data_IF_197619368544
#
_entry.id   IF_197619368544
#
_cell.length_a   1.000
_cell.length_b   1.000
_cell.length_c   1.000
_cell.angle_alpha   90.00
_cell.angle_beta   90.00
_cell.angle_gamma   90.00
#
_symmetry.space_group_name_H-M   'P 1'
#
loop_
_entity.id
_entity.type
_entity.pdbx_description
1 polymer ?
#
# COMPACT_ATOMS: atom_id res chain seq x y z
N UNK A 1 4.57 -13.55 18.75
CA UNK A 1 4.75 -12.56 18.43
C UNK A 1 3.99 -12.08 17.89
N UNK A 2 3.21 -11.44 17.82
CA UNK A 2 2.12 -10.91 16.44
C UNK A 2 2.52 -10.52 14.95
N UNK A 3 3.06 -10.93 14.04
CA UNK A 3 3.55 -10.26 12.92
C UNK A 3 2.91 -9.35 12.59
N UNK A 4 3.09 -7.81 12.71
CA UNK A 4 2.31 -6.80 12.47
C UNK A 4 2.42 -6.48 11.37
N UNK A 5 1.96 -6.66 10.29
CA UNK A 5 1.71 -6.32 8.66
C UNK A 5 1.02 -4.59 8.73
N UNK A 6 1.76 -4.06 8.57
CA UNK A 6 1.40 -2.69 8.28
C UNK A 6 1.19 -2.27 7.09
N UNK A 7 -0.21 -1.90 6.86
CA UNK A 7 -0.49 -1.68 5.48
C UNK A 7 -0.47 -0.20 5.03
N UNK A 8 0.10 0.07 4.18
CA UNK A 8 0.25 1.08 3.68
C UNK A 8 -0.57 1.38 2.12
N UNK A 9 -1.22 2.57 2.22
CA UNK A 9 -1.92 3.35 1.21
C UNK A 9 -1.08 4.23 0.69
N UNK A 10 -1.44 4.27 -0.67
CA UNK A 10 -0.80 6.20 -1.59
C UNK A 10 -1.86 6.49 -2.23
N UNK A 11 -2.37 7.76 -1.13
CA UNK A 11 -3.40 8.66 -1.44
C UNK A 11 -3.56 10.02 -1.84
N UNK A 12 -4.56 10.55 -2.61
CA UNK A 12 -4.27 11.72 -3.63
C UNK A 12 -4.14 12.79 -2.01
N UNK A 13 -3.07 13.73 -2.19
CA UNK A 13 -3.18 14.85 -1.74
C UNK A 13 -5.14 15.92 -1.33
N UNK A 14 -5.18 16.73 -0.33
CA UNK A 14 -6.25 17.32 -0.79
C UNK A 14 -5.98 18.75 -1.53
N UNK A 15 -4.49 19.05 -1.10
CA UNK A 15 -3.95 20.63 -1.48
C UNK A 15 -3.11 19.95 -3.38
N UNK A 16 -3.82 18.73 -4.10
CA UNK A 16 -3.22 18.32 -5.13
C UNK A 16 -3.54 18.97 -6.13
N UNK A 17 -3.10 19.85 -7.18
CA UNK A 17 -3.80 20.37 -8.22
C UNK A 17 -4.88 19.89 -9.18
N UNK A 18 -5.98 19.74 -8.96
CA UNK A 18 -7.02 18.94 -9.86
C UNK A 18 -6.31 18.64 -11.10
N UNK A 19 -5.99 19.29 -12.17
CA UNK A 19 -5.23 19.15 -13.24
C UNK A 19 -4.29 17.68 -13.11
N UNK A 20 -3.69 18.12 -12.21
CA UNK A 20 -2.74 17.06 -12.13
C UNK A 20 -3.12 15.54 -11.88
N UNK A 21 -4.17 15.71 -10.58
CA UNK A 21 -4.89 14.51 -10.44
C UNK A 21 -5.41 13.90 -11.54
N UNK A 22 -5.90 15.04 -12.78
CA UNK A 22 -6.91 14.50 -13.96
C UNK A 22 -5.70 13.58 -15.01
N UNK A 23 -4.83 14.49 -15.49
CA UNK A 23 -3.42 13.89 -16.22
C UNK A 23 -2.82 12.85 -15.47
N UNK A 24 -2.62 12.33 -14.32
CA UNK A 24 -2.37 11.02 -13.61
C UNK A 24 -3.44 10.10 -13.62
N UNK A 25 -4.86 10.36 -13.43
CA UNK A 25 -5.98 9.15 -14.01
C UNK A 25 -5.61 8.85 -15.38
N UNK A 26 -5.96 10.21 -16.26
CA UNK A 26 -5.93 9.60 -17.58
C UNK A 26 -4.42 8.83 -18.32
N UNK A 27 -3.43 9.24 -17.89
CA UNK A 27 -2.46 8.76 -18.29
C UNK A 27 -2.16 7.27 -17.80
N UNK A 28 -2.33 6.78 -16.58
CA UNK A 28 -2.04 5.54 -16.09
C UNK A 28 -3.42 4.78 -15.84
N UNK A 29 -4.77 5.40 -16.17
CA UNK A 29 -5.85 4.24 -16.77
C UNK A 29 -5.70 3.11 -17.86
N UNK A 30 -5.23 4.14 -18.91
CA UNK A 30 -4.68 3.88 -19.97
C UNK A 30 -3.86 2.25 -19.86
N UNK A 31 -3.06 2.12 -19.26
CA UNK A 31 -1.97 0.97 -18.93
C UNK A 31 -2.28 0.31 -18.06
N UNK A 32 -2.90 0.09 -16.80
CA UNK A 32 -2.97 -0.23 -15.64
C UNK A 32 -4.76 -0.56 -15.40
N UNK A 33 -5.29 -0.27 -16.76
CA UNK A 33 -6.95 -0.53 -16.34
C UNK A 33 -7.80 -0.03 -15.43
N UNK A 34 -8.78 0.79 -14.98
CA UNK A 34 -9.23 1.69 -14.11
C UNK A 34 -10.65 1.55 -13.79
N UNK A 35 -11.08 0.15 -14.40
CA UNK A 35 -12.81 0.04 -14.40
C UNK A 35 -13.15 -0.13 -12.87
N UNK A 36 -12.55 0.12 -11.77
CA UNK A 36 -12.90 -0.06 -10.37
C UNK A 36 -13.62 1.40 -10.47
N UNK A 37 -13.01 2.10 -11.05
CA UNK A 37 -13.16 3.80 -10.80
C UNK A 37 -14.12 4.07 -11.77
N UNK A 38 -14.38 3.72 -13.19
CA UNK A 38 -15.53 4.55 -13.97
C UNK A 38 -16.68 3.95 -13.60
N UNK A 39 -17.36 4.36 -14.35
CA UNK A 39 -19.55 4.77 -13.90
C UNK A 39 -19.48 2.97 -14.21
N UNK A 40 -20.26 3.04 -12.50
CA UNK A 40 -20.60 1.44 -12.56
C UNK A 40 -19.73 0.88 -11.91
N UNK A 41 -18.56 1.37 -11.87
CA UNK A 41 -17.54 0.53 -10.70
C UNK A 41 -17.80 0.20 -9.58
N UNK A 42 -17.18 -0.02 -8.51
CA UNK A 42 -17.36 -0.41 -7.28
C UNK A 42 -16.79 0.88 -6.28
N UNK A 43 -15.45 1.30 -7.21
CA UNK A 43 -15.16 2.59 -6.53
C UNK A 43 -15.48 3.83 -6.80
N UNK A 44 -16.77 3.54 -7.98
CA UNK A 44 -16.70 5.15 -8.56
C UNK A 44 -17.24 6.34 -7.41
N UNK A 45 -18.10 5.48 -6.85
CA UNK A 45 -18.08 6.95 -5.15
C UNK A 45 -17.70 7.09 -4.29
N UNK A 46 -17.32 7.89 -3.68
CA UNK A 46 -17.76 9.06 -4.30
C UNK A 46 -17.52 9.67 -5.47
N UNK A 47 -17.84 9.97 -6.64
CA UNK A 47 -17.28 10.26 -7.61
C UNK A 47 -16.92 11.90 -7.32
N UNK A 48 -15.71 11.78 -6.70
CA UNK A 48 -14.66 12.92 -6.84
C UNK A 48 -13.71 12.86 -7.14
N UNK A 49 -12.84 14.00 -8.25
CA UNK A 49 -11.44 13.61 -8.65
C UNK A 49 -10.34 13.03 -7.68
N UNK A 50 -10.06 13.54 -6.12
CA UNK A 50 -9.63 13.06 -5.08
C UNK A 50 -9.91 11.91 -4.90
N UNK A 51 -10.97 11.02 -4.85
CA UNK A 51 -11.27 9.74 -4.52
C UNK A 51 -10.42 8.74 -5.46
N UNK A 52 -11.35 9.00 -6.80
CA UNK A 52 -10.23 8.44 -8.32
C UNK A 52 -8.96 8.86 -8.44
N UNK A 53 -8.36 9.10 -8.02
CA UNK A 53 -6.68 9.41 -8.13
C UNK A 53 -6.56 8.42 -7.01
N UNK A 54 -6.88 8.73 -6.00
CA UNK A 54 -6.34 7.89 -4.72
C UNK A 54 -6.41 6.28 -5.18
N UNK A 55 -7.26 6.10 -5.53
CA UNK A 55 -7.60 4.70 -5.84
C UNK A 55 -6.28 4.10 -6.97
N UNK A 56 -6.38 4.64 -8.23
CA UNK A 56 -5.14 4.88 -8.74
C UNK A 56 -3.56 4.73 -8.79
N UNK A 57 -3.72 5.83 -7.57
CA UNK A 57 -2.30 6.02 -6.95
C UNK A 57 -1.65 4.67 -5.86
N UNK A 58 -2.85 4.44 -5.17
CA UNK A 58 -2.54 2.87 -4.56
C UNK A 58 -2.61 1.72 -5.09
N UNK A 59 -3.54 1.49 -6.63
CA UNK A 59 -3.38 0.77 -7.01
C UNK A 59 -1.88 0.19 -7.32
N UNK A 60 -1.16 1.75 -8.48
CA UNK A 60 0.29 1.53 -8.51
C UNK A 60 1.18 1.55 -7.65
N UNK A 61 0.64 2.24 -6.61
CA UNK A 61 1.57 1.78 -5.21
C UNK A 61 1.70 0.13 -4.78
N UNK A 62 0.42 -0.57 -4.73
CA UNK A 62 0.87 -2.30 -4.67
C UNK A 62 1.82 -2.53 -6.08
N UNK A 63 1.30 -2.01 -7.02
CA UNK A 63 1.71 -2.97 -8.24
C UNK A 63 3.63 -2.69 -8.30
N UNK A 64 4.06 -1.46 -8.18
CA UNK A 64 5.51 -1.05 -8.06
C UNK A 64 5.74 -0.28 -7.05
N UNK A 65 5.04 -0.66 -5.79
CA UNK A 65 5.77 -0.29 -4.27
C UNK A 65 6.37 1.17 -4.21
N UNK A 66 6.01 2.11 -5.27
CA UNK A 66 6.11 3.76 -5.61
C UNK A 66 5.35 4.60 -5.66
N UNK A 67 4.92 5.03 -4.33
CA UNK A 67 3.61 6.50 -4.23
C UNK A 67 4.39 7.76 -4.62
N UNK A 68 3.70 8.03 -5.75
CA UNK A 68 4.16 9.63 -6.22
C UNK A 68 3.75 10.21 -5.16
N UNK A 69 4.96 11.01 -4.78
CA UNK A 69 4.62 11.92 -3.44
C UNK A 69 4.20 13.56 -3.77
N UNK A 70 4.21 13.88 -5.01
CA UNK A 70 4.00 15.22 -5.55
C UNK A 70 2.38 15.23 -5.58
N UNK A 71 1.63 14.65 -5.79
CA UNK A 71 -0.09 14.30 -5.86
C UNK A 71 0.08 13.29 -4.92
N UNK A 72 -0.09 12.40 -4.33
CA UNK A 72 -0.55 11.68 -3.11
C UNK A 72 0.36 11.47 -1.49
N UNK A 73 0.57 11.44 -0.88
CA UNK A 73 0.99 10.50 0.32
C UNK A 73 0.64 9.58 0.63
N UNK A 74 1.86 8.79 1.88
CA UNK A 74 1.52 7.83 2.49
C UNK A 74 1.19 7.87 3.41
N UNK A 75 0.00 6.90 3.55
CA UNK A 75 -0.97 6.73 4.57
C UNK A 75 -0.81 5.36 5.39
N UNK A 76 -0.92 4.90 6.75
CA UNK A 76 -1.23 4.02 7.56
C UNK A 76 -3.37 3.37 7.44
N UNK A 77 -3.83 4.85 7.56
CA UNK A 77 -5.45 4.84 7.58
C UNK A 77 -5.67 3.78 6.11
N UNK A 78 -6.68 2.82 6.25
CA UNK A 78 -7.20 2.29 5.16
C UNK A 78 -8.22 3.03 5.15
N UNK A 79 -8.69 3.25 3.58
CA UNK A 79 -9.74 4.53 2.90
C UNK A 79 -10.51 3.64 2.34
N UNK A 80 -10.36 2.05 2.69
CA UNK A 80 -11.45 1.32 1.64
C UNK A 80 -12.63 1.62 2.55
N UNK A 81 -13.71 1.51 1.77
CA UNK A 81 -15.31 1.52 1.88
C UNK A 81 -15.67 -0.28 1.61
N UNK A 82 -16.91 -0.47 2.16
CA UNK A 82 -17.72 -1.65 2.04
C UNK A 82 -17.81 -2.00 0.71
N UNK A 83 -17.67 -1.28 -0.20
CA UNK A 83 -18.56 -1.07 -1.53
C UNK A 83 -17.02 -0.96 -2.51
N UNK A 84 -15.98 -0.07 -2.03
CA UNK A 84 -14.85 -0.15 -2.60
C UNK A 84 -13.51 -0.40 -1.74
N UNK A 85 -12.77 -1.69 -2.31
CA UNK A 85 -11.37 -1.75 -1.21
C UNK A 85 -10.16 -1.49 -2.13
N UNK A 86 -9.43 -0.51 -1.46
CA UNK A 86 -8.15 -0.53 -1.83
C UNK A 86 -7.08 -1.52 -1.99
N UNK A 87 -6.18 -1.75 -2.80
CA UNK A 87 -5.43 -2.85 -2.86
C UNK A 87 -4.28 -2.73 -1.39
N UNK A 88 -3.76 -1.67 -1.63
CA UNK A 88 -3.00 -1.52 -0.60
C UNK A 88 -1.00 -2.37 -0.64
N UNK A 89 -0.16 -2.06 0.34
CA UNK A 89 0.74 -2.34 -0.04
C UNK A 89 1.21 -2.94 1.79
N UNK A 90 1.27 -4.22 2.17
CA UNK A 90 1.89 -4.55 3.26
C UNK A 90 3.23 -4.24 2.98
N UNK A 91 3.45 -3.42 4.23
CA UNK A 91 5.36 -3.36 4.48
C UNK A 91 4.99 -4.30 5.80
N UNK A 92 6.46 -5.28 5.19
CA UNK A 92 6.57 -6.06 6.62
C UNK A 92 7.59 -5.19 7.40
N UNK A 93 7.30 -4.72 8.62
CA UNK A 93 7.87 -3.90 9.80
C UNK A 93 8.89 -4.85 10.05
N UNK A 94 9.82 -5.24 9.81
CA UNK A 94 11.36 -5.79 10.42
C UNK A 94 11.61 -4.66 11.15
N UNK A 95 11.08 -4.70 12.69
CA UNK A 95 12.01 -4.13 13.14
C UNK A 95 13.29 -4.48 13.59
N UNK A 96 14.34 -3.12 13.12
CA UNK A 96 15.40 -3.46 12.93
C UNK A 96 16.22 -5.28 12.08
N UNK A 97 16.29 -4.49 10.78
CA UNK A 97 17.27 -5.79 10.04
C UNK A 97 18.92 -5.44 10.02
N UNK A 98 19.37 -5.65 11.45
CA UNK A 98 21.13 -5.83 11.67
C UNK A 98 20.74 -7.29 10.94
N UNK A 99 21.75 -7.35 9.71
CA UNK A 99 21.82 -8.48 9.43
C UNK A 99 22.72 -9.68 10.69
N UNK A 100 21.91 -10.46 10.81
CA UNK A 100 22.01 -12.11 11.26
C UNK A 100 22.07 -12.89 10.62
N UNK A 101 23.05 -13.37 9.41
CA UNK A 101 23.24 -14.72 9.30
C UNK A 101 23.07 -15.65 10.28
N UNK A 102 22.12 -16.99 10.11
CA UNK A 102 22.46 -17.85 10.93
C UNK A 102 21.98 -18.44 12.00
N UNK A 103 20.05 -18.66 12.11
CA UNK A 103 19.73 -19.34 13.39
C UNK A 103 20.00 -20.76 13.66
N UNK A 104 21.02 -21.15 12.82
CA UNK A 104 21.15 -22.46 13.46
C UNK A 104 22.13 -23.21 14.48
N UNK A 105 22.61 -22.33 15.29
CA UNK A 105 23.21 -22.85 16.03
C UNK A 105 23.09 -23.12 17.29
N UNK A 106 22.26 -22.12 17.47
CA UNK A 106 21.45 -21.94 19.20
C UNK A 106 20.55 -23.07 19.40
N UNK A 107 19.96 -24.18 18.66
CA UNK A 107 19.53 -25.12 19.10
C UNK A 107 20.34 -26.63 19.81
N UNK A 108 21.48 -26.01 19.20
CA UNK A 108 23.24 -27.17 19.82
C UNK A 108 23.36 -27.08 21.44
N UNK A 109 23.36 -25.56 21.52
CA UNK A 109 23.39 -25.23 22.79
C UNK A 109 23.02 -25.26 23.79
N UNK A 110 21.24 -25.04 23.78
CA UNK A 110 20.45 -25.43 24.80
C UNK A 110 20.47 -27.21 24.84
N UNK A 111 20.55 -28.18 24.10
CA UNK A 111 20.73 -29.62 24.29
C UNK A 111 21.77 -29.33 25.22
N UNK A 112 22.89 -28.98 25.53
CA UNK A 112 23.44 -29.19 26.67
C UNK A 112 23.46 -28.80 27.61
N UNK A 113 22.80 -27.66 28.37
CA UNK A 113 22.66 -27.83 29.58
C UNK A 113 21.63 -28.28 30.40
N UNK A 114 20.50 -29.00 29.41
CA UNK A 114 19.15 -29.63 30.47
C UNK A 114 19.86 -30.92 30.35
N UNK A 115 20.79 -31.64 30.74
CA UNK A 115 21.89 -32.89 30.53
C UNK A 115 22.63 -32.25 31.80
N UNK A 116 22.24 -31.82 33.08
CA UNK A 116 23.72 -31.92 34.43
C UNK A 116 22.56 -31.86 35.66
#
# INVERSE_FOLDING_TARGET
MLQEDVNKYCLAKPTAPPKALQEFIDTNCGDYGCSQIHPGGPCYQPNTLTQHASFVLDLIYALSHVCNTTIGHLTTDDPSTPDCRYPGYSVQLSSGGSRRINVMWDYIIFSILVAS
#
